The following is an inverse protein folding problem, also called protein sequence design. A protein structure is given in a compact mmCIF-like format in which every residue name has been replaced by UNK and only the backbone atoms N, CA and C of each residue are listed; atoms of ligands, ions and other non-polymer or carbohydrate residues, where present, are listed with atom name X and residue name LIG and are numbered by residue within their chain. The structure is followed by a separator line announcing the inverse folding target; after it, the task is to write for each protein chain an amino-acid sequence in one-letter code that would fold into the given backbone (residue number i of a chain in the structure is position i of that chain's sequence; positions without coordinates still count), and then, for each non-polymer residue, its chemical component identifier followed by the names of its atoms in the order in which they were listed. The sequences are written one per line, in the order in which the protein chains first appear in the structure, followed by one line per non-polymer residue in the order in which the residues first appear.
data_IF_062592110937
#
_entry.id   IF_062592110937
#
_cell.length_a   1.000
_cell.length_b   1.000
_cell.length_c   1.000
_cell.angle_alpha   90.00
_cell.angle_beta   90.00
_cell.angle_gamma   90.00
#
_symmetry.space_group_name_H-M   'P 1'
#
loop_
_entity.id
_entity.type
_entity.pdbx_description
1 polymer ?
#
# COMPACT_ATOMS: atom_id res chain seq x y z
N UNK A 1 3.94 3.85 -16.13
CA UNK A 1 4.97 4.34 -17.13
C UNK A 1 5.81 5.14 -16.76
N UNK A 2 5.59 6.54 -16.74
CA UNK A 2 6.27 7.57 -16.66
C UNK A 2 6.79 7.29 -15.23
N UNK A 3 6.41 7.40 -14.00
CA UNK A 3 7.62 6.84 -13.03
C UNK A 3 8.38 5.64 -13.05
N UNK A 4 8.25 4.76 -14.16
CA UNK A 4 9.27 4.01 -14.34
C UNK A 4 10.63 4.35 -15.05
N UNK A 5 10.27 5.18 -15.99
CA UNK A 5 11.13 6.31 -16.79
C UNK A 5 11.65 7.10 -16.23
N UNK A 6 11.16 7.61 -15.15
CA UNK A 6 11.72 8.99 -14.60
C UNK A 6 13.20 7.79 -13.57
N UNK A 7 12.56 6.83 -13.08
CA UNK A 7 13.16 5.94 -12.02
C UNK A 7 14.52 5.51 -13.03
N UNK A 8 14.45 5.39 -14.40
CA UNK A 8 15.33 5.03 -14.78
C UNK A 8 16.07 5.92 -15.20
N UNK A 9 15.40 7.06 -15.89
CA UNK A 9 16.63 8.06 -16.10
C UNK A 9 17.18 8.90 -14.74
N UNK A 10 17.06 8.42 -13.76
CA UNK A 10 17.33 8.69 -12.45
C UNK A 10 18.81 7.90 -12.40
N UNK A 11 18.53 6.22 -12.19
CA UNK A 11 19.61 5.24 -12.67
C UNK A 11 20.40 5.65 -13.58
N UNK A 12 20.19 6.16 -14.58
CA UNK A 12 21.72 6.52 -15.11
C UNK A 12 22.07 7.60 -15.25
N UNK A 13 21.59 8.75 -14.55
CA UNK A 13 22.49 10.04 -13.95
C UNK A 13 23.18 9.61 -13.06
N UNK A 14 22.90 8.65 -11.98
CA UNK A 14 23.39 7.98 -10.52
C UNK A 14 24.47 7.49 -11.44
N UNK A 15 24.59 6.50 -12.31
CA UNK A 15 25.71 5.58 -13.17
C UNK A 15 26.72 6.34 -13.74
N UNK A 16 26.28 7.32 -14.37
CA UNK A 16 27.07 8.17 -15.48
C UNK A 16 27.91 9.50 -14.43
N UNK A 17 27.54 9.90 -13.29
CA UNK A 17 27.59 10.92 -12.31
C UNK A 17 29.53 10.65 -12.06
N UNK A 18 30.54 11.59 -12.42
CA UNK A 18 31.67 11.78 -12.66
C UNK A 18 32.24 12.04 -11.19
N UNK A 19 31.20 12.26 -10.32
CA UNK A 19 31.69 12.99 -8.92
C UNK A 19 31.89 11.88 -7.71
N UNK A 20 33.04 12.09 -7.10
CA UNK A 20 33.13 11.24 -6.11
C UNK A 20 32.67 11.75 -4.63
N UNK A 21 32.70 11.08 -3.25
CA UNK A 21 32.46 11.62 -2.34
C UNK A 21 33.47 13.11 -2.07
N UNK A 22 34.53 12.79 -1.92
CA UNK A 22 35.03 14.01 -1.87
C UNK A 22 35.59 15.26 -2.79
N UNK A 23 35.01 15.15 -3.55
CA UNK A 23 34.22 16.25 -4.85
C UNK A 23 33.15 16.52 -5.03
N UNK A 24 31.83 16.06 -3.88
CA UNK A 24 30.84 16.57 -4.13
C UNK A 24 30.92 17.86 -2.72
N UNK A 25 29.89 19.15 -3.14
CA UNK A 25 30.05 20.12 -2.75
C UNK A 25 28.74 20.26 -1.57
N UNK A 26 28.36 18.60 -1.02
CA UNK A 26 27.15 18.50 -0.17
C UNK A 26 26.53 17.16 0.10
N UNK A 27 26.99 16.96 1.51
CA UNK A 27 26.40 15.44 2.26
C UNK A 27 24.79 15.13 1.82
N UNK A 28 24.28 16.23 0.87
CA UNK A 28 23.09 15.28 1.02
C UNK A 28 23.22 14.09 -0.14
N UNK A 29 22.07 13.00 0.25
CA UNK A 29 22.35 11.72 -0.76
C UNK A 29 21.09 12.00 -1.96
N UNK A 30 20.66 12.34 -1.14
CA UNK A 30 18.95 12.50 -2.08
C UNK A 30 19.20 12.33 -3.70
N UNK A 31 19.84 13.75 -4.75
CA UNK A 31 20.02 13.81 -5.67
C UNK A 31 20.67 12.38 -6.42
N UNK A 32 21.35 11.94 -5.50
CA UNK A 32 22.01 10.62 -5.84
C UNK A 32 21.27 8.91 -5.64
N UNK A 33 20.16 9.43 -5.13
CA UNK A 33 19.51 7.85 -5.06
C UNK A 33 18.07 8.08 -6.06
N UNK A 34 18.37 6.99 -6.49
CA UNK A 34 17.54 6.29 -7.96
C UNK A 34 16.35 6.33 -7.32
N UNK A 35 15.86 5.71 -5.90
CA UNK A 35 14.81 5.34 -5.82
C UNK A 35 13.90 6.31 -5.51
N UNK A 36 12.82 6.65 -6.26
CA UNK A 36 11.70 7.47 -6.13
C UNK A 36 10.41 6.46 -5.67
N UNK A 37 10.09 5.99 -4.44
CA UNK A 37 9.14 5.06 -4.06
C UNK A 37 7.78 5.68 -3.92
N UNK A 38 7.86 6.81 -4.10
CA UNK A 38 6.42 7.72 -3.91
C UNK A 38 5.27 7.09 -4.55
N UNK A 39 5.17 6.74 -5.68
CA UNK A 39 4.44 6.62 -6.58
C UNK A 39 4.17 4.88 -6.23
N UNK A 40 5.01 4.63 -6.09
CA UNK A 40 4.75 2.62 -5.73
C UNK A 40 3.75 2.57 -4.14
N UNK A 41 4.22 3.23 -3.57
CA UNK A 41 4.00 3.57 -2.27
C UNK A 41 2.66 3.97 -2.34
N UNK A 42 2.29 5.09 -2.85
CA UNK A 42 0.75 5.79 -4.04
C UNK A 42 -0.30 4.74 -4.01
N UNK A 43 0.38 3.65 -4.77
CA UNK A 43 -0.05 2.80 -5.69
C UNK A 43 -1.00 1.60 -4.50
N UNK A 44 0.03 1.14 -3.54
CA UNK A 44 0.07 -0.04 -2.85
C UNK A 44 -0.67 0.62 -1.27
N UNK A 45 -0.81 1.86 -0.88
CA UNK A 45 -1.73 2.15 0.11
C UNK A 45 -3.10 2.96 -0.09
N UNK A 46 -3.41 3.02 -1.75
CA UNK A 46 -4.40 3.79 -2.40
C UNK A 46 -4.48 5.37 -2.08
N UNK A 47 -3.60 6.11 -1.46
CA UNK A 47 -3.32 7.18 -1.02
C UNK A 47 -2.18 8.12 -1.47
N UNK A 48 -1.82 9.32 -1.55
CA UNK A 48 -0.72 10.06 -1.04
C UNK A 48 -0.41 10.00 -0.16
N UNK A 49 1.52 9.76 -0.75
CA UNK A 49 2.43 9.66 0.49
C UNK A 49 2.91 10.42 1.35
N UNK A 50 2.83 10.65 2.39
CA UNK A 50 2.84 11.46 3.56
C UNK A 50 4.43 12.27 3.40
N UNK A 51 4.27 13.22 3.56
CA UNK A 51 5.45 14.42 3.78
C UNK A 51 5.15 14.82 5.02
N UNK A 52 6.61 14.97 5.14
CA UNK A 52 6.97 15.95 6.45
C UNK A 52 5.97 17.07 7.16
N UNK A 53 5.22 17.07 8.23
CA UNK A 53 4.05 17.35 8.92
C UNK A 53 2.71 17.00 8.29
N UNK A 54 2.88 16.09 7.53
CA UNK A 54 1.18 15.75 6.92
C UNK A 54 0.85 14.60 7.21
N UNK A 55 -0.23 14.79 8.31
CA UNK A 55 -1.27 13.52 8.05
C UNK A 55 -0.92 12.74 6.90
N UNK A 56 -0.90 10.94 7.57
CA UNK A 56 -1.41 9.60 6.64
C UNK A 56 -2.47 10.21 5.90
N UNK A 57 -2.83 10.23 4.61
CA UNK A 57 -4.03 10.37 3.63
C UNK A 57 -4.07 8.43 2.53
N UNK A 58 -4.34 7.74 3.31
CA UNK A 58 -3.97 6.39 2.46
C UNK A 58 -5.81 6.26 1.61
N UNK A 59 -5.88 5.16 0.81
CA UNK A 59 -7.47 4.83 1.00
C UNK A 59 -7.61 3.33 1.40
N UNK A 60 -6.48 2.79 1.78
CA UNK A 60 -6.48 1.22 3.15
C UNK A 60 -5.27 1.19 3.40
N UNK A 61 -5.09 0.80 4.03
CA UNK A 61 -3.71 0.34 5.52
C UNK A 61 -3.68 -1.16 5.50
N UNK A 62 -2.87 -1.91 5.70
CA UNK A 62 -2.66 -3.55 6.07
C UNK A 62 -1.94 -3.48 7.56
N UNK A 63 -2.62 -4.42 7.63
CA UNK A 63 -2.05 -4.78 9.31
C UNK A 63 -1.84 -6.85 8.86
N UNK A 64 -1.24 -7.31 9.77
CA UNK A 64 -0.61 -8.31 9.96
C UNK A 64 -1.05 -8.61 11.26
N UNK A 65 -2.73 -9.51 11.50
CA UNK A 65 -3.21 -9.91 12.79
C UNK A 65 -2.62 -10.63 13.26
N UNK A 66 -1.70 -11.96 12.24
CA UNK A 66 -0.97 -13.16 13.56
C UNK A 66 0.02 -11.88 14.13
N UNK A 67 1.04 -11.18 13.67
CA UNK A 67 1.96 -10.64 14.42
C UNK A 67 1.69 -9.53 14.94
N UNK A 68 0.15 -9.18 15.62
CA UNK A 68 -0.52 -7.91 16.02
C UNK A 68 0.26 -6.76 15.75
N UNK A 69 0.35 -6.55 14.27
CA UNK A 69 1.29 -5.14 14.35
C UNK A 69 0.23 -4.51 12.82
N UNK A 70 0.89 -3.54 12.36
CA UNK A 70 0.41 -2.53 11.43
C UNK A 70 1.58 -3.23 9.82
N UNK A 71 1.56 -2.96 9.06
CA UNK A 71 1.76 -3.63 7.86
C UNK A 71 1.66 -4.83 7.38
N UNK A 72 2.26 -5.15 6.22
CA UNK A 72 1.92 -6.56 5.30
C UNK A 72 3.00 -7.42 6.19
N UNK A 73 2.22 -9.23 6.28
CA UNK A 73 2.56 -10.11 6.54
C UNK A 73 4.00 -10.15 5.98
N UNK A 74 5.13 -10.85 6.54
CA UNK A 74 6.00 -11.51 5.47
C UNK A 74 5.51 -12.31 4.66
N UNK A 75 6.52 -11.97 3.44
CA UNK A 75 6.16 -12.46 2.51
C UNK A 75 4.72 -12.30 1.50
N UNK A 76 4.04 -11.39 2.14
CA UNK A 76 2.16 -11.01 0.97
C UNK A 76 2.97 -9.45 0.59
N UNK A 77 3.00 -10.03 -0.90
CA UNK A 77 2.63 -8.30 -1.48
C UNK A 77 1.25 -7.49 -1.80
N UNK A 78 0.81 -6.45 -2.02
CA UNK A 78 0.21 -5.74 -1.95
C UNK A 78 0.56 -4.89 -3.57
N UNK A 79 -0.77 -4.69 -4.66
CA UNK A 79 -0.25 -3.95 -5.80
C UNK A 79 -1.90 -3.16 -6.31
N UNK A 80 -1.98 -1.89 -5.69
CA UNK A 80 -3.45 -1.01 -6.01
C UNK A 80 -3.02 -0.84 -7.91
N UNK A 81 -4.38 -1.48 -8.66
CA UNK A 81 -3.72 -1.42 -9.88
C UNK A 81 -4.64 -0.27 -10.41
N UNK A 82 -6.01 0.16 -9.50
CA UNK A 82 -6.45 0.78 -9.91
C UNK A 82 -7.04 1.48 -9.10
N UNK A 83 -7.11 2.79 -9.11
CA UNK A 83 -7.60 4.12 -7.95
C UNK A 83 -8.96 4.82 -8.60
N UNK A 84 -9.95 5.17 -7.60
CA UNK A 84 -11.20 5.77 -8.15
C UNK A 84 -11.22 6.69 -6.80
N UNK A 85 -12.38 7.20 -7.22
CA UNK A 85 -13.26 7.91 -6.14
C UNK A 85 -13.47 7.31 -4.88
N UNK A 86 -14.17 5.93 -5.21
CA UNK A 86 -14.93 5.27 -4.31
C UNK A 86 -15.13 3.95 -4.13
N UNK A 87 -13.82 4.13 -5.13
CA UNK A 87 -12.92 1.97 -5.23
C UNK A 87 -11.69 2.44 -5.66
N UNK A 88 -11.23 0.75 -5.32
CA UNK A 88 -9.95 0.78 -5.97
C UNK A 88 -9.65 -1.15 -6.08
N UNK A 89 -9.45 -1.32 -7.08
CA UNK A 89 -8.68 -2.51 -7.40
C UNK A 89 -7.60 -2.89 -6.47
N UNK A 90 -6.73 -4.14 -5.75
CA UNK A 90 -5.83 -4.15 -4.88
C UNK A 90 -5.53 -5.96 -5.47
N UNK A 91 -4.59 -6.32 -5.77
CA UNK A 91 -4.05 -7.65 -6.09
C UNK A 91 -3.36 -7.94 -4.71
N UNK A 92 -3.52 -8.75 -4.05
CA UNK A 92 -2.62 -9.42 -2.82
C UNK A 92 -1.89 -10.43 -3.28
N UNK A 93 -0.32 -10.87 -3.05
CA UNK A 93 -0.07 -12.50 -3.37
C UNK A 93 0.79 -12.56 -2.26
N UNK A 94 0.35 -13.81 -1.61
CA UNK A 94 1.30 -14.45 -0.89
C UNK A 94 2.31 -15.82 -1.57
N UNK A 95 4.02 -14.81 -1.17
CA UNK A 95 4.74 -15.75 -1.89
C UNK A 95 5.73 -16.86 -1.10
N UNK A 96 5.19 -17.07 0.06
CA UNK A 96 5.08 -18.24 0.50
C UNK A 96 4.50 -19.76 0.15
N UNK A 97 5.72 -20.54 -0.48
CA UNK A 97 4.76 -21.48 -0.90
C UNK A 97 4.13 -22.70 -0.43
N UNK A 98 4.44 -22.88 1.15
CA UNK A 98 4.00 -23.84 2.12
C UNK A 98 3.24 -23.16 2.87
N UNK A 99 3.42 -21.95 3.50
CA UNK A 99 2.61 -21.30 4.80
C UNK A 99 1.06 -20.31 4.07
N UNK A 100 0.23 -20.54 4.67
CA UNK A 100 -0.67 -18.97 4.16
C UNK A 100 -0.57 -17.84 5.01
N UNK A 101 -1.04 -17.01 4.92
CA UNK A 101 -1.11 -15.77 5.19
C UNK A 101 -2.68 -14.88 5.79
N UNK A 102 -2.67 -14.34 6.91
CA UNK A 102 -3.98 -13.69 7.07
C UNK A 102 -3.52 -11.91 6.79
N UNK A 103 -4.33 -11.16 6.30
CA UNK A 103 -4.34 -10.12 5.58
C UNK A 103 -5.51 -9.59 6.23
N UNK A 104 -5.23 -7.96 6.98
CA UNK A 104 -6.41 -7.39 7.66
C UNK A 104 -6.40 -5.74 6.81
N UNK A 105 -7.30 -5.58 5.43
CA UNK A 105 -7.36 -4.21 4.84
C UNK A 105 -7.88 -3.67 6.08
N UNK A 106 -7.77 -2.32 5.77
CA UNK A 106 -8.57 -1.17 7.29
C UNK A 106 -8.76 -0.19 5.90
N UNK A 107 -10.04 0.29 5.56
CA UNK A 107 -10.39 1.43 5.40
C UNK A 107 -10.04 2.94 5.62
N UNK A 108 -8.81 3.92 4.71
CA UNK A 108 -8.50 4.18 5.35
C UNK A 108 -7.22 4.45 6.19
N UNK A 109 -6.53 5.22 6.39
CA UNK A 109 -5.03 5.59 7.25
C UNK A 109 -5.45 5.34 9.31
N UNK A 110 -6.72 5.44 9.04
CA UNK A 110 -7.35 5.61 10.73
C UNK A 110 -8.95 5.39 10.64
N UNK A 111 -9.07 4.14 9.88
CA UNK A 111 -10.88 4.17 9.97
C UNK A 111 -11.72 4.72 9.57
N UNK A 112 -11.26 6.33 9.16
CA UNK A 112 -12.19 6.83 8.19
C UNK A 112 -13.18 7.24 7.41
N UNK A 113 -12.53 5.85 6.76
CA UNK A 113 -13.46 5.38 5.37
C UNK A 113 -14.56 3.80 5.65
N UNK A 114 -15.28 3.50 4.76
CA UNK A 114 -15.94 2.17 5.33
C UNK A 114 -15.48 1.37 4.27
N UNK A 115 -15.78 -0.07 3.82
CA UNK A 115 -15.97 -0.75 2.69
C UNK A 115 -17.12 -1.19 2.58
N UNK A 116 -18.19 -0.63 1.72
CA UNK A 116 -19.51 -1.05 1.55
C UNK A 116 -19.34 -2.48 0.42
N UNK A 117 -18.61 -3.10 0.13
CA UNK A 117 -18.73 -4.33 -1.15
C UNK A 117 -16.97 -4.88 -1.43
N UNK A 118 -16.74 -5.30 -1.53
CA UNK A 118 -16.12 -6.73 -2.31
C UNK A 118 -16.43 -7.63 -3.28
N UNK A 119 -15.54 -7.29 -4.25
CA UNK A 119 -15.73 -8.28 -5.55
C UNK A 119 -14.16 -9.13 -5.63
N UNK A 120 -14.68 -10.91 -5.86
CA UNK A 120 -12.80 -11.50 -5.98
C UNK A 120 -14.06 -12.47 -6.68
N UNK A 121 -13.05 -12.58 -7.98
CA UNK A 121 -13.28 -13.70 -8.74
C UNK A 121 -14.85 -13.65 -9.28
N UNK A 122 -15.54 -12.56 -9.49
CA UNK A 122 -16.60 -12.50 -9.71
C UNK A 122 -17.91 -12.21 -8.80
N UNK A 123 -17.58 -12.82 -7.92
CA UNK A 123 -18.71 -13.00 -6.73
C UNK A 123 -18.46 -11.74 -5.52
N UNK A 124 -19.17 -10.96 -5.61
CA UNK A 124 -19.76 -9.96 -4.61
C UNK A 124 -20.23 -9.78 -3.18
N UNK A 125 -19.67 -9.44 -2.48
CA UNK A 125 -19.99 -9.92 -1.10
C UNK A 125 -20.25 -8.06 -0.50
N UNK A 126 -20.79 -7.79 0.32
CA UNK A 126 -21.31 -6.50 0.53
C UNK A 126 -20.77 -6.80 2.67
N UNK A 127 -19.83 -5.84 2.47
CA UNK A 127 -18.82 -5.50 3.73
C UNK A 127 -19.57 -4.77 5.04
N UNK A 128 -19.73 -3.36 4.76
CA UNK A 128 -20.35 -2.58 5.70
C UNK A 128 -19.75 -2.37 6.86
N UNK A 129 -18.23 -2.42 6.96
CA UNK A 129 -17.50 -2.14 7.99
C UNK A 129 -16.02 -1.49 7.64
N UNK A 130 -15.03 -1.19 8.72
CA UNK A 130 -13.83 -0.52 8.11
C UNK A 130 -12.72 -1.35 8.34
N UNK A 131 -13.08 -2.41 8.09
CA UNK A 131 -11.88 -3.45 7.73
C UNK A 131 -12.30 -5.08 6.69
N UNK A 132 -11.51 -5.81 6.18
CA UNK A 132 -11.77 -6.60 5.32
C UNK A 132 -10.77 -7.43 5.99
N UNK A 133 -10.99 -8.55 6.57
CA UNK A 133 -9.67 -10.27 6.78
C UNK A 133 -9.87 -10.96 5.20
N UNK A 134 -8.70 -10.89 4.65
CA UNK A 134 -8.43 -11.91 3.86
C UNK A 134 -7.23 -12.71 4.24
N UNK A 135 -8.23 -14.48 3.29
CA UNK A 135 -7.08 -15.19 3.76
C UNK A 135 -5.96 -15.59 2.22
N UNK A 136 -5.23 -15.63 2.60
CA UNK A 136 -4.20 -16.45 1.56
C UNK A 136 -3.54 -17.86 1.52
N UNK A 137 -3.80 -18.63 0.42
CA UNK A 137 -3.12 -20.48 0.64
C UNK A 137 -1.93 -20.25 0.48
N UNK A 138 -1.04 -21.12 0.28
CA UNK A 138 0.13 -20.91 0.18
C UNK A 138 0.36 -20.64 -1.52
N UNK A 139 1.25 -19.65 -1.71
CA UNK A 139 1.52 -19.46 -2.85
C UNK A 139 0.24 -18.73 -3.90
N UNK A 140 -0.77 -18.22 -2.84
CA UNK A 140 -1.77 -18.03 -3.75
C UNK A 140 -2.18 -16.48 -3.70
N UNK A 141 -2.77 -15.81 -4.85
CA UNK A 141 -2.96 -14.62 -5.19
C UNK A 141 -4.56 -14.36 -4.78
N UNK A 142 -5.01 -13.08 -4.80
CA UNK A 142 -6.39 -12.86 -5.03
C UNK A 142 -6.59 -11.24 -5.21
N UNK A 143 -7.23 -11.12 -6.34
CA UNK A 143 -7.56 -9.56 -6.98
C UNK A 143 -8.79 -9.56 -5.99
N UNK A 144 -8.94 -7.90 -5.40
CA UNK A 144 -10.06 -7.26 -4.91
C UNK A 144 -10.80 -6.23 -5.16
N UNK A 145 -12.01 -5.96 -6.06
CA UNK A 145 -12.32 -4.93 -6.24
C UNK A 145 -12.97 -4.42 -5.17
N UNK A 146 -12.63 -3.61 -4.40
CA UNK A 146 -13.32 -2.68 -3.41
C UNK A 146 -14.19 -1.74 -3.44
N UNK A 147 -15.49 -1.67 -3.21
CA UNK A 147 -15.86 -0.32 -2.98
C UNK A 147 -16.07 0.42 -1.76
N UNK A 148 -16.40 1.88 -1.55
CA UNK A 148 -15.71 2.31 0.30
C UNK A 148 -16.59 3.42 0.06
N UNK A 149 -17.68 3.99 0.73
CA UNK A 149 -17.67 5.23 1.39
C UNK A 149 -16.98 5.97 2.12
N UNK A 150 -16.67 6.77 1.67
CA UNK A 150 -14.85 7.50 2.38
C UNK A 150 -15.39 8.88 3.49
N UNK A 151 -14.54 8.96 4.43
CA UNK A 151 -14.60 9.91 5.56
C UNK A 151 -16.18 9.60 5.95
N UNK A 152 -16.71 8.77 6.43
CA UNK A 152 -18.05 8.42 6.90
C UNK A 152 -17.66 8.01 8.86
N UNK A 153 -16.77 7.53 9.20
CA UNK A 153 -16.56 7.51 10.52
C UNK A 153 -15.43 8.29 11.33
N UNK A 154 -15.10 8.49 12.51
CA UNK A 154 -14.65 9.15 12.93
C UNK A 154 -13.13 8.70 13.08
N UNK A 155 -12.11 9.62 12.99
CA UNK A 155 -10.89 8.55 12.43
C UNK A 155 -10.34 7.97 14.08
N UNK A 156 -9.61 6.96 13.98
CA UNK A 156 -8.99 5.98 14.85
C UNK A 156 -7.78 5.88 15.26
N UNK A 157 -7.09 5.89 16.27
CA UNK A 157 -5.52 4.62 16.19
C UNK A 157 -6.01 3.48 16.92
N UNK A 158 -7.20 2.91 17.25
CA UNK A 158 -7.47 1.64 17.31
C UNK A 158 -7.29 0.84 16.35
N UNK A 159 -6.56 -1.16 16.84
CA UNK A 159 -6.30 -1.80 15.59
C UNK A 159 -7.71 -2.41 15.14
N UNK A 160 -7.85 -2.91 13.85
CA UNK A 160 -8.95 -3.12 13.52
C UNK A 160 -9.63 -4.36 14.59
N UNK A 161 -8.89 -5.17 15.33
CA UNK A 161 -9.59 -6.00 15.95
C UNK A 161 -9.67 -5.56 17.92
N UNK A 162 -9.15 -4.47 17.77
CA UNK A 162 -9.35 -3.36 19.57
C UNK A 162 -10.98 -2.87 19.27
N UNK A 163 -11.44 -2.89 17.87
CA UNK A 163 -12.94 -2.35 17.40
C UNK A 163 -14.22 -3.28 17.98
#
# INVERSE_FOLDING_TARGET
QADFSRVRAQMEKVRTDPTTPDTRLSDNPNPFNPATPGALVQQMVGGLTPRHGCPLHARVRYFDPVAGRPGMPEGVGALVEKLEADSMTVTLVNTDPTASRDVVIEAGAYAEHQFTGVRIDGRETAIGDTSLGVHLAPGAGATLEIDMERYVNAPTFAFPWDR
#
